data_IF_169070081207
#
_entry.id   IF_169070081207
#
_cell.length_a   1.000
_cell.length_b   1.000
_cell.length_c   1.000
_cell.angle_alpha   90.00
_cell.angle_beta   90.00
_cell.angle_gamma   90.00
#
_symmetry.space_group_name_H-M   'P 1'
#
loop_
_entity.id
_entity.type
_entity.pdbx_description
1 polymer ?
#
# COMPACT_ATOMS: atom_id res chain seq x y z
N UNK A 1 16.08 -23.76 5.94
CA UNK A 1 15.86 -22.31 5.07
C UNK A 1 15.04 -21.72 5.81
N UNK A 2 14.84 -21.11 6.69
CA UNK A 2 14.53 -19.94 6.80
C UNK A 2 13.22 -19.45 6.67
N UNK A 3 12.05 -19.24 6.33
CA UNK A 3 10.96 -18.61 5.92
C UNK A 3 10.71 -18.07 7.12
N UNK A 4 10.99 -16.28 7.10
CA UNK A 4 11.26 -15.36 7.37
C UNK A 4 9.43 -15.16 7.56
N UNK A 5 8.43 -14.90 8.32
CA UNK A 5 6.66 -14.87 7.88
C UNK A 5 7.17 -13.05 7.07
N UNK A 6 7.01 -13.13 6.15
CA UNK A 6 6.73 -11.86 5.08
C UNK A 6 5.80 -11.61 5.44
N UNK A 7 5.24 -10.11 6.02
CA UNK A 7 4.11 -9.57 6.81
C UNK A 7 3.55 -9.39 5.46
N UNK A 8 2.95 -10.03 4.79
CA UNK A 8 1.93 -9.53 3.40
C UNK A 8 2.32 -9.36 2.45
N UNK A 9 3.40 -9.31 2.09
CA UNK A 9 3.95 -8.21 1.14
C UNK A 9 3.86 -8.96 -0.26
N UNK A 10 3.03 -7.78 -1.00
CA UNK A 10 2.57 -8.38 -2.33
C UNK A 10 3.81 -8.09 -2.87
N UNK A 11 4.62 -9.17 -3.68
CA UNK A 11 5.78 -9.71 -3.77
C UNK A 11 6.12 -8.83 -5.08
N UNK A 12 6.35 -7.63 -5.08
CA UNK A 12 7.13 -6.20 -6.53
C UNK A 12 6.30 -5.26 -6.25
N UNK A 13 5.59 -4.68 -5.01
CA UNK A 13 4.31 -3.46 -4.94
C UNK A 13 5.41 -3.23 -3.68
N UNK A 14 6.15 -1.61 -3.77
CA UNK A 14 6.88 -1.17 -3.13
C UNK A 14 5.60 -0.21 -2.14
N UNK A 15 5.71 -0.36 -0.62
CA UNK A 15 4.81 0.13 0.15
C UNK A 15 5.20 1.81 -0.18
N UNK A 16 4.18 2.57 -0.34
CA UNK A 16 4.29 3.89 -0.59
C UNK A 16 4.32 4.55 0.91
N UNK A 17 5.52 5.67 0.91
CA UNK A 17 5.93 6.81 1.64
C UNK A 17 4.01 7.51 2.66
N UNK A 18 3.84 7.15 4.05
CA UNK A 18 2.77 7.57 4.73
C UNK A 18 2.65 8.64 4.58
N UNK A 19 4.05 9.13 4.80
CA UNK A 19 3.80 10.81 5.03
C UNK A 19 3.20 11.97 3.10
N UNK A 20 2.96 10.70 2.47
CA UNK A 20 2.73 11.36 0.56
C UNK A 20 1.29 10.90 0.93
N UNK A 21 0.88 9.98 1.61
CA UNK A 21 -0.65 9.34 1.53
C UNK A 21 -1.55 10.81 2.13
N UNK A 22 -2.53 10.67 1.59
CA UNK A 22 -3.87 11.42 2.26
C UNK A 22 -4.43 10.67 3.46
N UNK A 23 -5.33 11.47 4.06
CA UNK A 23 -6.18 10.82 5.02
C UNK A 23 -7.59 9.71 4.91
N UNK A 24 -7.63 9.67 3.47
CA UNK A 24 -8.53 8.59 3.32
C UNK A 24 -7.80 7.10 2.74
N UNK A 25 -6.55 7.34 1.94
CA UNK A 25 -5.94 6.61 2.07
C UNK A 25 -5.09 5.78 3.04
N UNK A 26 -4.81 6.29 3.89
CA UNK A 26 -4.09 5.97 5.41
C UNK A 26 -5.32 4.83 6.10
N UNK A 27 -6.69 5.62 5.98
CA UNK A 27 -7.80 5.20 6.62
C UNK A 27 -8.48 3.71 5.62
N UNK A 28 -7.57 3.49 4.82
CA UNK A 28 -7.91 2.42 4.21
C UNK A 28 -9.75 2.53 3.12
N UNK A 29 -10.08 3.98 3.02
CA UNK A 29 -11.34 3.90 1.95
C UNK A 29 -10.52 3.58 0.59
N UNK A 30 -9.27 4.11 0.52
CA UNK A 30 -8.82 4.67 -0.87
C UNK A 30 -7.41 3.87 -1.10
N UNK A 31 -7.36 3.32 -2.13
CA UNK A 31 -6.59 2.56 -3.08
C UNK A 31 -4.87 3.40 -2.39
N UNK A 32 -4.19 3.24 -2.04
CA UNK A 32 -2.37 3.76 -1.39
C UNK A 32 -1.95 3.89 -2.74
N UNK A 33 -2.02 3.30 -4.22
CA UNK A 33 -1.62 3.63 -5.39
C UNK A 33 -2.26 4.26 -6.48
N UNK A 34 -3.85 4.01 -6.47
CA UNK A 34 -4.28 5.25 -7.37
C UNK A 34 -5.56 5.88 -6.97
N UNK A 35 -4.82 5.96 -5.44
CA UNK A 35 -5.78 6.86 -4.85
C UNK A 35 -7.73 6.92 -5.04
N UNK A 36 -7.93 6.21 -5.98
CA UNK A 36 -9.44 5.61 -6.25
C UNK A 36 -10.17 5.05 -4.68
N UNK A 37 -11.63 5.06 -4.28
CA UNK A 37 -12.24 4.60 -3.18
C UNK A 37 -12.02 2.77 -3.72
N UNK A 38 -12.21 2.24 -2.35
CA UNK A 38 -11.84 0.66 -2.61
C UNK A 38 -13.16 0.22 -2.23
N UNK A 39 -13.26 -0.65 -3.59
CA UNK A 39 -14.51 -1.11 -3.64
C UNK A 39 -14.24 -2.50 -3.42
N UNK A 40 -13.50 -3.13 -3.18
CA UNK A 40 -12.46 -4.85 -3.07
C UNK A 40 -11.15 -4.32 -2.64
N UNK A 41 -10.86 -4.16 -1.24
CA UNK A 41 -9.40 -4.11 -0.65
C UNK A 41 -8.85 -5.16 -0.84
N UNK A 42 -7.36 -4.79 -0.91
CA UNK A 42 -6.78 -5.95 -0.76
C UNK A 42 -5.38 -5.26 -0.01
N UNK A 43 -4.97 -6.20 1.59
CA UNK A 43 -4.54 -5.60 2.14
C UNK A 43 -2.62 -5.57 1.54
N UNK A 44 -2.45 -4.66 0.96
CA UNK A 44 -0.83 -4.62 0.76
C UNK A 44 0.49 -4.63 2.30
N UNK A 45 0.41 -4.01 3.19
CA UNK A 45 0.95 -4.21 4.32
C UNK A 45 0.93 -2.80 5.15
N UNK A 46 1.28 -3.02 6.44
CA UNK A 46 1.30 -1.78 7.55
C UNK A 46 2.54 -1.12 7.46
N UNK A 47 2.21 0.59 7.14
CA UNK A 47 3.66 1.07 7.32
C UNK A 47 3.56 1.99 8.93
N UNK A 48 4.13 2.46 8.95
CA UNK A 48 4.68 3.35 10.77
C UNK A 48 3.88 4.71 10.37
N UNK A 49 2.77 5.44 10.28
CA UNK A 49 2.74 6.87 10.19
C UNK A 49 2.84 7.87 11.43
N UNK A 50 3.51 8.73 11.39
CA UNK A 50 3.42 9.67 11.92
C UNK A 50 2.77 11.01 12.02
N UNK A 51 1.66 11.23 13.00
CA UNK A 51 0.68 12.23 12.91
C UNK A 51 1.55 13.58 13.80
N UNK A 52 2.13 14.31 12.79
CA UNK A 52 2.95 15.75 13.46
C UNK A 52 3.78 15.21 14.20
N UNK A 53 4.34 14.17 14.34
CA UNK A 53 5.75 14.41 14.33
C UNK A 53 6.10 13.20 15.73
N UNK A 54 5.53 13.05 16.36
CA UNK A 54 5.00 12.83 18.45
C UNK A 54 4.68 11.29 18.29
N UNK A 55 3.50 11.74 17.39
CA UNK A 55 2.81 10.02 17.29
C UNK A 55 3.13 8.64 16.76
N UNK A 56 3.58 7.73 16.35
CA UNK A 56 3.70 6.35 16.00
C UNK A 56 2.71 5.72 16.24
N UNK A 57 2.02 5.68 14.48
CA UNK A 57 0.83 4.55 14.46
C UNK A 57 0.81 3.65 13.27
N UNK A 58 0.53 2.94 13.75
CA UNK A 58 1.11 1.74 12.57
C UNK A 58 -0.72 1.39 11.98
N UNK A 59 -0.01 1.73 10.89
CA UNK A 59 -1.61 2.37 9.53
C UNK A 59 -1.62 1.13 8.66
N UNK A 60 -2.56 0.35 8.38
CA UNK A 60 -2.71 -0.69 7.43
C UNK A 60 -3.06 -0.43 5.90
N UNK A 61 -2.58 -0.53 5.02
CA UNK A 61 -2.43 0.03 3.47
C UNK A 61 -3.07 -0.79 2.82
N UNK A 62 -4.22 -0.42 1.89
CA UNK A 62 -4.96 -1.17 0.95
C UNK A 62 -4.69 -0.80 -0.35
N UNK A 63 -4.89 -1.64 -1.22
CA UNK A 63 -5.00 -1.42 -2.30
C UNK A 63 -6.28 -2.42 -3.31
N UNK A 64 -6.26 -1.66 -4.80
CA UNK A 64 -7.57 -2.21 -5.38
C UNK A 64 -7.77 -3.70 -5.53
N UNK A 65 -8.61 -4.77 -5.57
CA UNK A 65 -8.68 -6.13 -6.29
C UNK A 65 -9.67 -6.01 -7.68
N UNK A 66 -8.90 -6.36 -8.61
CA UNK A 66 -8.18 -6.62 -8.85
C UNK A 66 -7.08 -5.35 -8.92
N UNK A 67 -5.35 -5.42 -8.84
CA UNK A 67 -4.28 -4.26 -8.35
C UNK A 67 -4.38 -3.35 -9.81
N UNK A 68 -4.62 -2.02 -9.56
CA UNK A 68 -4.26 -1.13 -10.12
C UNK A 68 -3.42 -0.90 -11.54
N UNK A 69 -4.05 -1.10 -12.57
CA UNK A 69 -2.90 -1.44 -14.37
C UNK A 69 -2.13 -0.40 -14.09
N UNK A 70 -2.16 0.33 -13.44
CA UNK A 70 -1.09 1.66 -12.79
C UNK A 70 -0.05 1.03 -12.13
N UNK A 71 -0.23 -0.07 -11.22
CA UNK A 71 1.13 -0.78 -10.40
C UNK A 71 1.76 -1.80 -10.85
N UNK A 72 1.10 -2.14 -11.95
CA UNK A 72 1.85 -3.73 -12.72
C UNK A 72 2.45 -3.59 -14.04
N UNK A 73 2.67 -1.98 -14.20
CA UNK A 73 3.52 -1.42 -15.20
C UNK A 73 4.99 -1.46 -14.97
N UNK A 74 5.16 -1.69 -13.90
CA UNK A 74 6.97 -1.21 -13.72
C UNK A 74 7.83 -3.10 -14.06
N UNK A 75 6.84 -3.44 -14.77
CA UNK A 75 7.78 -4.82 -15.39
C UNK A 75 7.30 -5.55 -16.65
N UNK A 76 7.02 -4.88 -17.68
CA UNK A 76 6.87 -5.35 -18.87
C UNK A 76 6.63 -3.84 -19.85
N UNK A 77 8.27 -3.29 -20.61
CA UNK A 77 7.76 -2.89 -21.88
C UNK A 77 9.17 -2.26 -22.43
N UNK A 78 9.23 -3.95 -22.54
CA UNK A 78 10.51 -3.49 -23.95
C UNK A 78 9.37 -3.44 -25.49
N UNK A 79 9.62 -2.77 -25.49
CA UNK A 79 9.88 -2.07 -27.30
C UNK A 79 10.87 -2.21 -28.31
#
# INVERSE_FOLDING_TARGET
MTTCPQPSLLPGIELPDPETLTGPQLQGWNCVLCGQRLLADQLLGTVVWTCGGVTKEEVELYVCRPLCAGAAQQGGGHG
#
